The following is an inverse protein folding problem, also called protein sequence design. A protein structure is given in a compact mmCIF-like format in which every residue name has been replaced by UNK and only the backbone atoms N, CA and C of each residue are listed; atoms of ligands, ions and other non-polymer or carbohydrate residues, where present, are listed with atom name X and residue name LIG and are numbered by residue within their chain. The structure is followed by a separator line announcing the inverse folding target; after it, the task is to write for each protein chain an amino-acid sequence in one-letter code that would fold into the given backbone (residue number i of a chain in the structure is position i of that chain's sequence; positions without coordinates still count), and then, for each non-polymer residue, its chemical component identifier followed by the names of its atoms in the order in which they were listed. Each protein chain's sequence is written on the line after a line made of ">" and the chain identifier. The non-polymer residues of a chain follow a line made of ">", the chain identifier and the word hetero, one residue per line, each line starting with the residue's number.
data_IF_033210343311
#
_entry.id   IF_033210343311
#
_cell.length_a   1.000
_cell.length_b   1.000
_cell.length_c   1.000
_cell.angle_alpha   90.00
_cell.angle_beta   90.00
_cell.angle_gamma   90.00
#
_symmetry.space_group_name_H-M   'P 1'
#
loop_
_entity.id
_entity.type
_entity.pdbx_description
1 polymer ?
#
# COMPACT_ATOMS: atom_id res chain seq x y z
N UNK A 1 -14.22 -26.58 -20.28
CA UNK A 1 -12.71 -25.81 -19.34
C UNK A 1 -11.38 -26.25 -19.96
N UNK A 2 -11.03 -27.23 -20.45
CA UNK A 2 -9.83 -27.21 -20.82
C UNK A 2 -9.14 -26.81 -21.90
N UNK A 3 -10.39 -26.45 -22.75
CA UNK A 3 -9.24 -25.78 -24.36
C UNK A 3 -10.24 -23.78 -24.28
N UNK A 4 -10.46 -23.67 -23.06
CA UNK A 4 -10.89 -22.09 -23.08
C UNK A 4 -11.45 -21.47 -23.83
N UNK A 5 -12.08 -22.36 -25.22
CA UNK A 5 -12.70 -21.34 -25.96
C UNK A 5 -14.51 -21.22 -25.17
N UNK A 6 -14.74 -19.95 -25.38
CA UNK A 6 -16.48 -19.66 -25.23
C UNK A 6 -16.19 -18.99 -23.65
N UNK A 7 -15.23 -19.38 -22.69
CA UNK A 7 -14.74 -18.37 -21.15
C UNK A 7 -15.27 -16.59 -21.31
N UNK A 8 -14.61 -16.06 -22.12
CA UNK A 8 -14.95 -14.69 -22.62
C UNK A 8 -16.20 -14.14 -22.96
N UNK A 9 -16.69 -15.00 -23.46
CA UNK A 9 -18.30 -14.65 -24.53
C UNK A 9 -19.50 -14.92 -23.27
N UNK A 10 -19.00 -16.22 -22.48
CA UNK A 10 -19.18 -16.26 -20.86
C UNK A 10 -19.77 -15.12 -20.09
N UNK A 11 -18.26 -14.27 -19.76
CA UNK A 11 -18.41 -13.55 -19.08
C UNK A 11 -18.47 -12.29 -19.19
N UNK A 12 -18.70 -11.49 -21.20
CA UNK A 12 -19.37 -10.78 -21.81
C UNK A 12 -21.05 -10.75 -21.03
N UNK A 13 -21.48 -12.02 -21.49
CA UNK A 13 -22.94 -12.07 -21.00
C UNK A 13 -23.27 -11.71 -19.98
N UNK A 14 -22.33 -12.31 -18.83
CA UNK A 14 -22.47 -12.04 -17.22
C UNK A 14 -21.92 -10.46 -16.95
N UNK A 15 -21.15 -9.77 -17.96
CA UNK A 15 -21.33 -8.69 -17.47
C UNK A 15 -22.37 -7.65 -17.92
N UNK A 16 -22.78 -8.28 -19.04
CA UNK A 16 -24.18 -7.55 -19.54
C UNK A 16 -25.35 -7.77 -18.74
N UNK A 17 -25.34 -8.65 -17.86
CA UNK A 17 -26.84 -9.25 -17.49
C UNK A 17 -26.54 -8.87 -15.60
N UNK A 18 -25.47 -8.76 -15.62
CA UNK A 18 -25.49 -7.81 -13.76
C UNK A 18 -25.93 -6.37 -13.58
N UNK A 19 -26.66 -6.52 -12.95
CA UNK A 19 -27.51 -5.50 -12.78
C UNK A 19 -26.07 -4.30 -12.62
N UNK A 20 -26.38 -2.81 -12.92
CA UNK A 20 -25.65 -1.31 -13.03
C UNK A 20 -25.56 -1.63 -11.89
N UNK A 21 -24.12 -2.06 -11.00
CA UNK A 21 -24.19 -1.98 -9.84
C UNK A 21 -24.47 -0.55 -8.89
N UNK A 22 -25.22 -0.57 -7.91
CA UNK A 22 -25.21 0.32 -7.47
C UNK A 22 -23.94 1.69 -6.55
N UNK A 23 -22.83 0.20 -6.92
CA UNK A 23 -21.21 0.92 -6.46
C UNK A 23 -20.97 1.76 -7.31
N UNK A 24 -22.03 2.61 -8.13
CA UNK A 24 -21.37 3.62 -9.28
C UNK A 24 -22.20 4.76 -8.74
N UNK A 25 -23.14 4.68 -7.39
CA UNK A 25 -23.39 5.86 -6.95
C UNK A 25 -22.04 6.70 -6.44
N UNK A 26 -21.32 7.29 -6.85
CA UNK A 26 -20.15 8.04 -6.51
C UNK A 26 -20.87 9.62 -5.47
N UNK A 27 -21.22 9.17 -4.30
CA UNK A 27 -22.10 10.55 -3.48
C UNK A 27 -20.84 10.83 -2.40
N UNK A 28 -19.44 9.63 -3.14
CA UNK A 28 -18.32 9.99 -2.02
C UNK A 28 -18.33 10.85 -3.71
N UNK A 29 -17.90 12.27 -2.91
CA UNK A 29 -16.94 13.45 -3.99
C UNK A 29 -15.73 12.50 -4.28
N UNK A 30 -15.46 12.94 -5.65
CA UNK A 30 -13.70 12.58 -5.99
C UNK A 30 -12.72 13.03 -4.94
N UNK A 31 -13.11 13.59 -3.92
CA UNK A 31 -12.55 14.13 -2.40
C UNK A 31 -12.13 13.69 -1.28
N UNK A 32 -12.92 12.49 -1.45
CA UNK A 32 -12.98 11.63 -0.02
C UNK A 32 -11.77 10.71 0.27
N UNK A 33 -10.82 10.74 1.12
CA UNK A 33 -9.73 9.85 1.18
C UNK A 33 -10.63 8.46 2.12
N UNK A 34 -10.51 7.62 1.29
CA UNK A 34 -10.79 6.37 2.09
C UNK A 34 -9.86 5.80 2.96
N UNK A 35 -10.49 5.26 4.43
CA UNK A 35 -9.13 5.02 5.27
C UNK A 35 -10.12 3.88 6.26
N UNK A 36 -9.50 3.29 6.10
CA UNK A 36 -9.74 1.67 6.70
C UNK A 36 -9.14 1.30 8.20
N UNK A 37 -9.62 0.94 9.17
CA UNK A 37 -8.88 0.59 10.55
C UNK A 37 -9.11 -0.44 10.96
N UNK A 38 -7.77 -1.10 11.31
CA UNK A 38 -7.63 -2.47 11.20
C UNK A 38 -6.50 -3.00 12.87
N UNK A 39 -6.67 -4.11 12.82
CA UNK A 39 -6.24 -4.86 14.02
C UNK A 39 -6.60 -5.88 14.48
N UNK A 40 -6.38 -6.17 15.17
CA UNK A 40 -6.81 -7.82 16.04
C UNK A 40 -8.37 -7.15 17.24
N UNK A 41 -9.01 -8.94 17.26
CA UNK A 41 -9.83 -8.16 18.35
C UNK A 41 -9.67 -7.14 19.52
N UNK A 42 -10.12 -6.21 20.31
CA UNK A 42 -10.13 -5.45 21.12
C UNK A 42 -8.64 -4.35 21.22
N UNK A 43 -7.84 -4.57 19.77
CA UNK A 43 -6.60 -3.69 20.77
C UNK A 43 -7.46 -1.65 20.06
N UNK A 44 -8.90 -2.06 20.12
CA UNK A 44 -8.69 -0.63 20.50
C UNK A 44 -9.43 0.55 19.22
N UNK A 45 -9.82 -0.25 18.17
CA UNK A 45 -10.44 0.21 17.10
C UNK A 45 -11.71 0.93 16.83
N UNK A 46 -12.79 0.57 18.05
CA UNK A 46 -13.75 1.31 18.36
C UNK A 46 -13.42 2.73 18.77
N UNK A 47 -12.72 2.21 19.73
CA UNK A 47 -12.21 3.49 21.00
C UNK A 47 -11.58 4.75 19.34
N UNK A 48 -10.92 4.23 18.95
CA UNK A 48 -10.24 5.12 17.69
C UNK A 48 -11.46 6.01 17.37
N UNK A 49 -12.22 5.23 16.49
CA UNK A 49 -13.43 5.65 15.79
C UNK A 49 -13.88 6.70 16.89
N UNK A 50 -14.62 6.14 18.14
CA UNK A 50 -14.70 7.08 18.89
C UNK A 50 -14.28 8.06 19.65
N UNK A 51 -13.19 8.24 19.54
CA UNK A 51 -12.11 9.47 19.66
C UNK A 51 -12.15 10.32 18.64
N UNK A 52 -12.03 9.73 17.40
CA UNK A 52 -12.23 10.76 16.19
C UNK A 52 -12.98 11.37 15.93
N UNK A 53 -14.29 10.77 16.33
CA UNK A 53 -15.78 11.35 16.23
C UNK A 53 -16.11 12.44 16.97
N UNK A 54 -15.62 12.28 18.55
CA UNK A 54 -15.80 12.91 19.15
C UNK A 54 -14.82 13.89 19.35
N UNK A 55 -13.83 13.95 18.57
CA UNK A 55 -13.37 15.22 18.44
C UNK A 55 -13.60 17.18 18.11
N UNK A 56 -13.46 17.71 18.33
CA UNK A 56 -14.64 19.23 18.50
C UNK A 56 -14.29 19.80 16.93
N UNK A 57 -13.55 19.58 16.11
CA UNK A 57 -12.53 19.64 15.00
C UNK A 57 -13.55 18.56 13.90
N UNK A 58 -14.57 18.11 14.26
CA UNK A 58 -15.26 16.80 13.16
C UNK A 58 -16.62 17.00 12.89
N UNK A 59 -16.43 16.85 11.85
CA UNK A 59 -17.58 17.34 11.01
C UNK A 59 -18.41 15.77 10.18
N UNK A 60 -19.32 14.78 11.02
CA UNK A 60 -19.45 13.27 10.96
C UNK A 60 -20.78 13.35 10.71
N UNK A 61 -21.31 12.35 9.29
CA UNK A 61 -22.49 12.26 8.68
C UNK A 61 -22.38 10.43 8.26
N UNK A 62 -23.28 9.89 8.46
CA UNK A 62 -23.65 8.67 8.20
C UNK A 62 -24.06 8.74 6.47
N UNK A 63 -23.24 7.79 6.10
CA UNK A 63 -23.86 7.36 4.26
C UNK A 63 -24.72 6.27 4.45
N UNK A 64 -26.21 6.42 4.20
CA UNK A 64 -26.75 5.33 3.77
C UNK A 64 -26.60 4.37 2.76
N UNK A 65 -25.81 2.96 2.99
CA UNK A 65 -26.18 1.56 1.73
C UNK A 65 -25.06 1.88 1.15
N UNK A 66 -24.27 0.73 1.39
CA UNK A 66 -24.46 -0.40 -0.22
C UNK A 66 -23.74 -1.56 0.23
N UNK A 67 -24.34 -2.37 0.43
CA UNK A 67 -24.79 -4.08 1.04
C UNK A 67 -24.48 -4.12 2.46
N UNK A 68 -25.62 -4.95 2.89
CA UNK A 68 -26.49 -4.95 4.52
C UNK A 68 -25.90 -4.82 5.52
N UNK A 69 -24.48 -4.82 5.61
CA UNK A 69 -23.96 -4.35 6.84
C UNK A 69 -22.64 -3.59 7.05
N UNK A 70 -22.31 -2.42 5.98
CA UNK A 70 -21.24 -1.09 6.11
C UNK A 70 -21.93 -0.47 6.03
N UNK A 71 -22.14 0.88 7.49
CA UNK A 71 -21.80 1.95 7.76
C UNK A 71 -20.31 2.55 7.49
N UNK A 72 -19.95 3.22 6.22
CA UNK A 72 -19.16 4.30 5.95
C UNK A 72 -19.60 5.21 6.91
N UNK A 73 -17.89 5.91 7.85
CA UNK A 73 -18.63 6.96 8.49
C UNK A 73 -17.82 8.17 7.49
N UNK A 74 -18.73 9.28 7.50
CA UNK A 74 -17.76 10.43 6.36
C UNK A 74 -17.28 11.16 7.43
N UNK A 75 -16.25 12.07 7.20
CA UNK A 75 -15.77 12.70 8.44
C UNK A 75 -14.67 13.62 7.57
N UNK A 76 -15.36 15.23 8.37
CA UNK A 76 -14.46 16.34 7.80
C UNK A 76 -13.65 16.99 9.01
N UNK A 77 -12.65 17.17 8.30
CA UNK A 77 -11.24 17.93 9.31
C UNK A 77 -10.88 18.97 8.87
N UNK A 78 -11.07 20.37 9.20
CA UNK A 78 -9.93 21.23 8.09
C UNK A 78 -9.96 21.79 7.30
N UNK A 79 -11.24 21.65 6.49
CA UNK A 79 -11.92 21.59 4.91
C UNK A 79 -11.45 20.37 4.54
N UNK A 80 -10.97 19.45 4.35
CA UNK A 80 -10.25 18.17 4.22
C UNK A 80 -11.80 17.03 4.33
N UNK A 81 -12.03 16.13 3.53
CA UNK A 81 -13.02 14.99 3.65
C UNK A 81 -12.00 13.67 3.57
N UNK A 82 -12.67 12.96 4.59
CA UNK A 82 -12.36 11.11 4.76
C UNK A 82 -13.96 10.60 4.64
N UNK A 83 -13.71 9.52 4.40
CA UNK A 83 -14.53 8.11 4.64
C UNK A 83 -13.88 7.06 5.46
N UNK A 84 -13.82 6.87 6.68
CA UNK A 84 -13.56 5.49 6.93
C UNK A 84 -14.70 4.76 6.37
N UNK A 85 -14.40 3.73 6.26
CA UNK A 85 -15.00 2.44 5.73
C UNK A 85 -15.10 1.05 6.46
N UNK A 86 -16.17 0.11 6.12
CA UNK A 86 -16.29 -1.29 7.14
C UNK A 86 -16.01 -1.07 8.63
N UNK A 87 -17.06 0.14 9.21
CA UNK A 87 -16.71 0.46 10.31
C UNK A 87 -17.98 -0.07 11.14
N UNK A 88 -18.73 -0.98 10.63
CA UNK A 88 -19.97 -1.67 11.58
C UNK A 88 -19.46 -2.64 12.18
N UNK A 89 -18.45 -3.48 11.84
CA UNK A 89 -18.04 -4.36 13.21
C UNK A 89 -17.24 -3.43 14.03
N UNK A 90 -16.62 -1.92 14.06
CA UNK A 90 -16.31 -1.31 14.97
C UNK A 90 -17.83 -0.97 15.51
N UNK A 91 -18.38 -0.28 15.14
CA UNK A 91 -19.60 0.29 16.17
C UNK A 91 -20.55 -0.85 16.89
N UNK A 92 -20.93 -2.17 15.94
CA UNK A 92 -22.13 -2.92 16.67
C UNK A 92 -20.94 -3.61 18.01
N UNK A 93 -20.25 -3.44 18.34
CA UNK A 93 -19.50 -3.93 20.04
C UNK A 93 -20.06 -3.57 21.15
N UNK A 94 -20.59 -2.02 20.72
CA UNK A 94 -21.29 -1.54 22.27
C UNK A 94 -22.62 -1.89 22.27
N UNK A 95 -23.35 -2.99 21.60
CA UNK A 95 -24.38 -4.09 22.10
C UNK A 95 -24.14 -5.34 22.06
N UNK A 96 -23.70 -6.03 22.67
CA UNK A 96 -23.68 -7.25 22.88
C UNK A 96 -23.46 -8.56 21.57
N UNK A 97 -22.51 -8.81 20.89
CA UNK A 97 -22.45 -10.00 20.42
C UNK A 97 -21.53 -10.67 20.21
N UNK A 98 -21.28 -11.84 21.07
CA UNK A 98 -19.98 -12.89 21.11
C UNK A 98 -20.41 -14.01 19.48
N UNK A 99 -20.11 -13.33 18.52
CA UNK A 99 -20.27 -14.43 17.49
C UNK A 99 -19.30 -14.22 15.87
N UNK A 100 -18.64 -14.73 15.51
CA UNK A 100 -18.14 -15.20 14.51
C UNK A 100 -16.57 -14.37 13.90
N UNK A 101 -15.33 -14.63 14.80
CA UNK A 101 -14.46 -14.46 14.39
C UNK A 101 -13.67 -15.56 13.37
N UNK A 102 -14.48 -16.12 12.39
CA UNK A 102 -13.73 -16.78 11.19
C UNK A 102 -13.91 -15.92 9.97
N UNK A 103 -14.73 -14.81 10.47
CA UNK A 103 -14.48 -14.10 8.56
C UNK A 103 -13.20 -13.00 8.84
N UNK A 104 -12.01 -13.25 9.44
CA UNK A 104 -11.73 -12.21 10.24
C UNK A 104 -10.02 -11.90 9.30
N UNK A 105 -9.97 -12.42 8.05
CA UNK A 105 -8.88 -12.67 7.22
C UNK A 105 -8.96 -11.75 5.91
N UNK A 106 -10.09 -12.76 5.31
CA UNK A 106 -11.38 -12.45 3.97
C UNK A 106 -12.04 -10.82 3.84
N UNK A 107 -12.39 -10.44 4.78
CA UNK A 107 -13.23 -9.43 5.14
C UNK A 107 -11.87 -7.66 5.26
N UNK A 108 -10.69 -8.16 5.93
CA UNK A 108 -9.72 -7.60 6.18
C UNK A 108 -9.24 -7.42 4.27
N UNK A 109 -9.13 -8.40 3.16
CA UNK A 109 -8.54 -8.49 2.57
C UNK A 109 -9.12 -7.52 1.59
N UNK A 110 -10.52 -7.33 1.67
CA UNK A 110 -11.53 -6.88 1.16
C UNK A 110 -11.36 -5.18 1.26
N UNK A 111 -11.45 -5.22 2.80
CA UNK A 111 -11.44 -3.82 3.32
C UNK A 111 -10.03 -3.21 2.91
N UNK A 112 -9.12 -3.72 2.80
CA UNK A 112 -7.46 -3.21 2.16
C UNK A 112 -7.91 -2.85 1.13
N UNK A 113 -8.34 -3.75 0.26
CA UNK A 113 -8.76 -3.30 -1.33
C UNK A 113 -9.23 -1.84 -1.64
N UNK A 114 -10.18 -1.89 -1.02
CA UNK A 114 -11.18 -0.81 -0.71
C UNK A 114 -10.85 0.50 -0.33
N UNK A 115 -9.95 0.08 0.36
CA UNK A 115 -9.02 1.76 1.17
C UNK A 115 -8.06 2.26 0.01
N UNK A 116 -7.94 4.05 0.16
CA UNK A 116 -6.58 4.53 0.02
C UNK A 116 -5.28 4.55 1.07
N UNK A 117 -6.09 4.55 2.35
CA UNK A 117 -5.29 4.40 3.36
C UNK A 117 -5.85 3.57 4.30
N UNK A 118 -4.62 2.74 4.73
CA UNK A 118 -4.80 1.47 5.57
C UNK A 118 -3.80 2.40 7.29
N UNK A 119 -4.70 2.04 8.35
CA UNK A 119 -4.45 2.63 9.84
C UNK A 119 -4.47 1.07 10.27
N UNK A 120 -3.38 0.76 10.39
CA UNK A 120 -3.10 -0.71 11.08
C UNK A 120 -3.07 -0.52 13.11
N UNK A 121 -3.75 -0.59 13.71
CA UNK A 121 -3.88 -0.77 15.42
C UNK A 121 -2.73 -1.79 15.47
N UNK A 122 -2.19 -1.67 16.70
CA UNK A 122 -1.02 -2.76 17.55
C UNK A 122 -1.70 -2.45 19.00
N UNK A 123 -1.88 -2.99 19.91
CA UNK A 123 -2.03 -3.14 21.45
C UNK A 123 -0.55 -2.97 22.05
N UNK A 124 -0.35 -1.89 22.67
CA UNK A 124 1.15 -1.70 23.19
C UNK A 124 1.42 -2.70 24.97
N UNK A 125 0.51 -2.90 24.97
CA UNK A 125 0.37 -3.97 26.44
C UNK A 125 0.98 -5.64 25.39
N UNK A 126 0.28 -5.85 24.51
CA UNK A 126 0.52 -7.39 23.64
C UNK A 126 2.07 -7.25 23.02
N UNK A 127 2.18 -5.91 22.89
CA UNK A 127 3.48 -5.98 21.43
C UNK A 127 2.52 -6.42 19.97
N UNK A 128 3.80 -6.66 18.91
CA UNK A 128 3.30 -6.92 17.51
C UNK A 128 3.03 -8.55 18.02
N UNK A 129 1.48 -9.10 17.92
CA UNK A 129 1.89 -10.45 17.16
C UNK A 129 2.09 -10.98 15.63
N UNK A 130 1.69 -12.83 16.13
CA UNK A 130 1.13 -13.06 14.83
C UNK A 130 0.02 -12.48 13.91
N UNK A 131 -0.49 -12.35 14.61
CA UNK A 131 -2.33 -11.78 13.62
C UNK A 131 -2.11 -10.46 13.02
N UNK A 132 -1.02 -9.54 13.97
CA UNK A 132 -0.12 -7.60 13.33
C UNK A 132 0.37 -8.42 11.97
N UNK A 133 1.04 -9.45 12.49
CA UNK A 133 1.99 -9.48 10.95
C UNK A 133 0.92 -9.84 9.75
N UNK A 134 0.22 -10.67 10.34
CA UNK A 134 -0.37 -11.43 9.19
C UNK A 134 -1.00 -10.13 8.41
N UNK A 135 -2.19 -9.45 9.63
CA UNK A 135 -2.61 -7.98 8.56
C UNK A 135 -2.05 -7.29 7.78
N UNK A 136 -0.37 -6.74 8.56
CA UNK A 136 0.29 -6.10 7.69
C UNK A 136 1.34 -6.54 6.46
N UNK A 137 1.13 -8.22 6.39
CA UNK A 137 1.56 -8.68 5.04
C UNK A 137 0.67 -8.69 4.40
N UNK A 138 -0.92 -8.43 4.72
CA UNK A 138 -1.92 -8.27 3.56
C UNK A 138 -1.90 -6.72 3.15
N UNK A 139 -1.57 -5.77 3.85
CA UNK A 139 -1.00 -4.52 3.32
C UNK A 139 -0.51 -4.32 2.59
N UNK A 140 0.96 -4.92 3.00
CA UNK A 140 2.07 -4.86 2.03
C UNK A 140 1.90 -5.82 0.54
N UNK A 141 1.12 -6.55 0.39
CA UNK A 141 0.71 -7.37 -0.31
C UNK A 141 0.07 -6.38 -1.40
N UNK A 142 -0.75 -5.97 -1.14
CA UNK A 142 -2.08 -4.86 -2.24
C UNK A 142 -1.48 -3.63 -2.07
N UNK A 143 0.05 -3.41 -1.41
CA UNK A 143 0.81 -2.20 -1.73
C UNK A 143 -0.02 -0.91 -1.67
N UNK A 144 -0.91 -0.94 -0.25
CA UNK A 144 -1.57 0.15 0.18
C UNK A 144 -0.92 1.36 1.26
N UNK A 145 -1.35 2.62 1.08
CA UNK A 145 -0.57 2.97 1.54
C UNK A 145 -0.94 3.08 3.10
N UNK A 146 -0.34 2.75 3.86
CA UNK A 146 0.02 2.43 5.28
C UNK A 146 0.46 3.28 6.42
N UNK A 147 0.01 3.56 8.06
CA UNK A 147 0.15 3.72 8.85
C UNK A 147 -0.39 2.73 10.05
N UNK A 148 1.12 2.70 11.28
CA UNK A 148 0.88 2.22 12.15
C UNK A 148 0.06 2.83 13.47
N UNK A 149 -0.54 2.24 14.13
CA UNK A 149 -0.84 3.45 15.55
C UNK A 149 -0.30 2.33 16.22
N UNK A 150 0.64 2.27 17.51
CA UNK A 150 0.67 1.93 19.02
C UNK A 150 -0.48 2.54 19.52
N UNK A 151 -1.32 1.75 20.13
CA UNK A 151 -1.96 1.90 20.64
C UNK A 151 -1.96 1.72 22.39
N UNK A 152 -3.35 2.26 22.96
CA UNK A 152 -3.25 1.81 24.58
C UNK A 152 -1.86 2.52 25.20
N UNK A 153 -1.53 3.76 25.03
CA UNK A 153 -0.17 4.50 25.33
C UNK A 153 -0.42 4.39 27.44
N UNK A 154 -1.81 4.64 27.31
CA UNK A 154 -2.20 4.97 28.79
C UNK A 154 -1.65 4.20 29.52
N UNK A 155 -1.79 2.76 29.16
CA UNK A 155 -1.90 1.61 30.47
C UNK A 155 -0.11 1.55 29.84
N UNK A 156 0.63 2.06 29.31
CA UNK A 156 2.13 1.68 29.49
C UNK A 156 2.81 2.54 30.21
N UNK A 157 3.39 2.51 31.53
CA UNK A 157 4.61 2.61 32.26
C UNK A 157 6.01 3.25 32.16
N UNK A 158 6.11 4.24 31.21
CA UNK A 158 7.55 4.12 30.59
C UNK A 158 8.91 3.95 31.88
N UNK A 159 9.67 2.71 31.78
CA UNK A 159 10.93 2.70 33.06
C UNK A 159 12.11 4.25 32.70
N UNK A 160 11.68 5.04 31.67
CA UNK A 160 13.10 5.85 30.90
C UNK A 160 11.81 7.11 30.70
N UNK A 161 12.52 8.24 30.10
CA UNK A 161 12.24 9.28 30.03
C UNK A 161 11.19 8.90 28.79
N UNK A 162 9.77 9.66 29.17
CA UNK A 162 9.15 9.17 27.77
C UNK A 162 9.08 9.00 26.56
N UNK A 163 10.05 10.26 25.69
CA UNK A 163 10.68 10.13 24.76
C UNK A 163 11.08 9.13 23.78
N UNK A 164 12.57 8.63 24.75
CA UNK A 164 13.08 7.78 24.73
C UNK A 164 12.19 6.35 24.88
N UNK A 165 11.50 6.04 25.59
CA UNK A 165 10.28 4.87 25.87
C UNK A 165 9.83 4.42 24.52
N UNK A 166 8.97 5.93 23.79
CA UNK A 166 8.62 6.12 22.48
C UNK A 166 9.69 5.41 21.90
N UNK A 167 10.81 5.96 21.53
CA UNK A 167 11.68 5.65 20.27
C UNK A 167 11.75 3.93 20.50
N UNK A 168 12.12 3.42 21.73
CA UNK A 168 12.39 1.98 21.93
C UNK A 168 11.20 0.88 21.42
N UNK A 169 9.79 1.70 21.74
CA UNK A 169 8.91 1.07 21.29
C UNK A 169 8.46 1.01 19.61
N UNK A 170 8.71 2.55 18.89
CA UNK A 170 8.59 2.32 17.65
C UNK A 170 9.84 1.41 17.07
N UNK A 171 11.22 1.27 17.52
CA UNK A 171 11.95 0.48 16.78
C UNK A 171 11.67 -0.79 17.08
N UNK A 172 11.59 -1.21 18.07
CA UNK A 172 11.10 -2.61 18.56
C UNK A 172 9.39 -3.01 17.51
N UNK A 173 9.16 -2.11 17.05
CA UNK A 173 7.64 -2.27 16.16
C UNK A 173 8.04 -2.46 14.80
N UNK A 174 9.12 -1.74 14.24
CA UNK A 174 9.70 -1.51 12.93
C UNK A 174 10.49 -2.91 12.81
N UNK A 175 11.13 -3.62 13.97
CA UNK A 175 11.62 -4.63 13.35
C UNK A 175 10.98 -5.99 13.51
N UNK A 176 9.84 -5.75 14.11
CA UNK A 176 8.89 -7.05 14.00
C UNK A 176 8.60 -6.83 12.55
N UNK A 177 7.57 -5.70 11.82
CA UNK A 177 6.99 -5.08 10.74
C UNK A 177 7.99 -5.22 9.85
N UNK A 178 9.25 -5.48 9.53
CA UNK A 178 10.27 -4.68 8.90
C UNK A 178 9.77 -4.75 7.28
N UNK A 179 8.71 -5.34 7.09
CA UNK A 179 8.23 -5.61 5.82
C UNK A 179 7.41 -3.97 5.10
N UNK A 180 6.74 -3.75 6.14
CA UNK A 180 5.83 -2.19 6.43
C UNK A 180 6.83 -1.25 6.76
N UNK A 181 8.25 -1.25 6.26
CA UNK A 181 8.83 -0.47 6.72
C UNK A 181 8.93 1.73 6.38
N UNK A 182 7.72 1.45 5.44
CA UNK A 182 7.43 2.69 4.71
C UNK A 182 6.20 3.32 5.49
N UNK A 183 5.79 2.25 6.73
CA UNK A 183 4.70 2.81 7.02
C UNK A 183 5.18 3.92 8.50
N UNK A 184 4.74 5.15 8.95
CA UNK A 184 5.00 6.15 10.14
C UNK A 184 4.59 5.10 11.28
N UNK A 185 5.09 5.30 12.00
CA UNK A 185 4.39 4.60 13.43
C UNK A 185 4.00 5.70 14.52
N UNK A 186 2.94 5.79 15.05
CA UNK A 186 1.82 6.88 15.88
C UNK A 186 1.89 6.13 16.83
N UNK A 187 2.37 6.44 18.50
CA UNK A 187 2.07 6.18 19.51
C UNK A 187 1.06 6.82 20.11
N UNK A 188 0.06 6.03 20.59
CA UNK A 188 -1.63 6.75 21.24
C UNK A 188 -2.11 6.43 22.04
N UNK A 189 -3.04 6.86 22.82
CA UNK A 189 -3.96 6.04 23.39
C UNK A 189 -5.57 6.66 22.84
N UNK A 190 -6.49 5.93 22.25
CA UNK A 190 -7.70 5.87 21.81
C UNK A 190 -8.61 6.15 22.96
N UNK A 191 -8.63 5.80 24.00
CA UNK A 191 -9.28 5.72 25.02
C UNK A 191 -9.17 7.26 25.83
N UNK A 192 -8.14 7.72 26.27
CA UNK A 192 -7.68 9.34 26.34
C UNK A 192 -7.91 10.34 25.31
N UNK A 193 -8.05 9.56 24.05
CA UNK A 193 -7.30 10.78 23.05
C UNK A 193 -6.48 11.01 22.45
N UNK A 194 -5.12 11.11 23.59
CA UNK A 194 -3.81 11.25 23.47
C UNK A 194 -3.37 11.06 22.42
N UNK A 195 -2.68 12.10 21.71
CA UNK A 195 -2.28 11.78 20.27
C UNK A 195 -2.75 11.34 19.10
N UNK A 196 -4.01 11.57 19.19
CA UNK A 196 -4.88 10.89 18.05
C UNK A 196 -5.30 12.25 16.80
N UNK A 197 -5.20 13.28 17.34
CA UNK A 197 -5.09 14.21 16.12
C UNK A 197 -3.67 14.49 15.42
N UNK A 198 -2.39 14.15 16.00
CA UNK A 198 -1.43 13.35 15.32
C UNK A 198 -1.58 12.65 13.59
N UNK A 199 -2.56 11.33 14.03
CA UNK A 199 -2.96 10.54 13.00
C UNK A 199 -3.49 11.56 11.16
N UNK A 200 -4.07 12.26 11.67
CA UNK A 200 -4.16 13.10 10.80
C UNK A 200 -3.33 14.04 10.22
N UNK A 201 -2.27 14.61 10.87
CA UNK A 201 -0.32 15.27 10.30
C UNK A 201 -0.04 14.03 9.96
N UNK A 202 -0.04 12.61 10.00
CA UNK A 202 0.88 11.71 9.61
C UNK A 202 -0.16 11.52 8.04
N UNK A 203 -1.46 11.68 8.35
CA UNK A 203 -2.57 11.12 6.37
C UNK A 203 -2.01 12.62 6.16
N UNK A 204 -1.83 13.92 6.46
CA UNK A 204 -1.06 14.87 5.50
C UNK A 204 0.30 14.51 5.14
N UNK A 205 0.94 14.15 5.89
CA UNK A 205 2.56 14.07 5.64
C UNK A 205 2.45 12.87 4.26
N UNK A 206 1.53 11.46 4.56
CA UNK A 206 1.22 10.61 3.00
C UNK A 206 0.93 11.27 2.06
N UNK A 207 -0.02 12.08 2.56
CA UNK A 207 -0.80 13.04 0.95
C UNK A 207 -0.07 13.81 0.24
N UNK A 208 0.89 14.49 1.29
CA UNK A 208 1.87 15.52 0.42
C UNK A 208 3.30 14.79 -0.30
N UNK A 209 3.82 13.48 0.37
CA UNK A 209 4.39 12.29 -0.29
C UNK A 209 4.15 11.64 -1.60
N UNK A 210 3.22 11.53 -1.70
CA UNK A 210 2.28 11.09 -2.84
C UNK A 210 2.32 11.73 -4.29
N UNK A 211 2.54 13.49 -4.26
CA UNK A 211 2.39 14.36 -5.32
C UNK A 211 4.08 14.56 -5.37
N UNK A 212 5.14 14.13 -4.38
CA UNK A 212 6.31 14.14 -4.44
C UNK A 212 7.16 13.46 -6.13
N UNK A 213 7.78 14.02 -6.68
CA UNK A 213 8.63 13.77 -7.82
C UNK A 213 9.97 13.60 -7.35
N UNK A 214 10.99 12.45 -7.83
CA UNK A 214 12.02 12.83 -8.23
C UNK A 214 12.77 13.10 -9.86
N UNK A 215 13.03 14.13 -10.23
CA UNK A 215 13.42 14.73 -11.16
C UNK A 215 14.28 13.32 -12.19
N UNK A 216 14.04 12.94 -13.42
CA UNK A 216 14.84 12.16 -14.10
C UNK A 216 16.38 11.83 -14.26
N UNK A 217 16.77 12.89 -14.54
CA UNK A 217 18.35 13.20 -14.03
C UNK A 217 18.90 12.53 -12.80
N UNK A 218 18.12 13.12 -11.84
CA UNK A 218 18.11 12.30 -10.73
C UNK A 218 18.24 11.57 -10.51
N UNK A 219 17.23 10.68 -10.85
CA UNK A 219 16.72 9.52 -10.27
C UNK A 219 17.90 8.07 -11.38
N UNK A 220 18.11 8.81 -12.49
CA UNK A 220 18.63 7.73 -13.61
C UNK A 220 20.44 8.12 -12.57
N UNK A 221 20.52 8.96 -12.20
CA UNK A 221 22.26 8.99 -11.70
C UNK A 221 22.23 8.44 -10.18
N UNK A 222 21.46 8.82 -9.17
CA UNK A 222 21.17 7.74 -8.10
C UNK A 222 21.17 6.13 -8.34
N UNK A 223 20.07 5.60 -9.26
CA UNK A 223 20.74 4.27 -9.64
C UNK A 223 21.69 3.77 -10.39
N UNK A 224 21.82 4.70 -11.18
CA UNK A 224 23.32 3.85 -11.76
C UNK A 224 24.33 3.96 -11.03
N UNK A 225 24.70 4.94 -9.80
CA UNK A 225 25.65 4.87 -8.72
C UNK A 225 25.10 3.72 -7.71
N UNK A 226 23.79 3.24 -7.83
CA UNK A 226 23.40 2.55 -6.61
C UNK A 226 23.98 0.96 -7.69
N UNK A 227 24.07 0.35 -9.30
CA UNK A 227 24.69 -0.28 -9.69
C UNK A 227 26.01 -0.38 -9.76
N UNK A 228 26.47 0.52 -9.54
CA UNK A 228 27.99 0.07 -9.95
C UNK A 228 28.51 0.18 -8.06
N UNK A 229 28.17 0.60 -7.22
CA UNK A 229 28.42 1.02 -5.66
C UNK A 229 28.19 -0.84 -5.05
N UNK A 230 26.83 -1.71 -5.66
CA UNK A 230 26.44 -2.77 -5.64
C UNK A 230 25.89 -3.54 -6.57
N UNK A 231 27.02 -3.97 -7.59
CA UNK A 231 26.39 -4.74 -8.32
C UNK A 231 25.70 -5.93 -8.08
N UNK A 232 24.33 -6.04 -9.07
CA UNK A 232 23.37 -7.16 -9.39
C UNK A 232 24.16 -8.52 -9.29
N UNK A 233 23.40 -9.35 -8.75
CA UNK A 233 24.00 -11.38 -8.42
C UNK A 233 23.73 -11.72 -10.04
N UNK A 234 24.36 -12.64 -10.45
CA UNK A 234 24.74 -13.00 -11.26
C UNK A 234 23.02 -14.18 -11.57
N UNK A 235 22.21 -14.13 -12.54
CA UNK A 235 21.26 -15.15 -12.43
C UNK A 235 21.55 -16.06 -13.55
N UNK A 236 21.76 -17.46 -14.02
CA UNK A 236 22.08 -17.87 -14.99
C UNK A 236 23.05 -17.39 -15.90
N UNK A 237 24.22 -17.05 -15.74
CA UNK A 237 25.18 -16.53 -15.86
C UNK A 237 24.91 -14.96 -16.08
N UNK A 238 23.70 -14.27 -16.70
CA UNK A 238 23.84 -13.31 -17.04
C UNK A 238 23.58 -12.27 -15.62
N UNK A 239 24.05 -10.81 -15.94
CA UNK A 239 23.74 -9.71 -14.87
C UNK A 239 22.15 -9.05 -15.22
N UNK A 240 21.62 -8.26 -14.41
CA UNK A 240 20.93 -7.40 -14.51
C UNK A 240 21.97 -6.28 -14.85
N UNK A 241 21.47 -5.17 -16.09
CA UNK A 241 21.65 -4.20 -16.61
C UNK A 241 20.40 -3.63 -16.53
N UNK A 242 20.72 -2.16 -16.11
CA UNK A 242 20.03 -0.86 -16.08
C UNK A 242 20.17 -0.06 -17.35
N UNK A 243 19.64 0.15 -18.01
CA UNK A 243 19.75 1.05 -19.30
C UNK A 243 19.54 2.74 -19.12
N UNK A 244 17.84 2.92 -18.24
CA UNK A 244 17.21 4.12 -17.87
C UNK A 244 16.27 3.59 -17.24
N UNK A 245 15.66 4.72 -16.18
CA UNK A 245 14.95 5.09 -15.17
C UNK A 245 13.82 6.24 -15.35
N UNK A 246 12.42 5.63 -15.23
CA UNK A 246 11.76 7.01 -15.22
C UNK A 246 10.56 6.74 -14.00
N UNK A 247 9.92 7.96 -13.54
CA UNK A 247 8.96 7.81 -12.44
C UNK A 247 7.74 8.01 -13.24
N UNK A 248 7.06 6.94 -13.38
CA UNK A 248 5.49 6.80 -13.83
C UNK A 248 4.52 8.51 -13.74
N UNK A 249 4.28 8.86 -14.60
CA UNK A 249 2.98 10.37 -14.42
C UNK A 249 1.89 9.95 -13.56
N UNK A 250 1.32 8.59 -12.84
CA UNK A 250 0.62 8.34 -12.12
C UNK A 250 -0.74 8.92 -12.96
N UNK A 251 -1.86 7.53 -12.54
CA UNK A 251 -3.05 8.26 -12.09
C UNK A 251 -4.11 8.98 -11.78
N UNK A 252 -4.63 9.85 -12.43
CA UNK A 252 -5.00 11.35 -11.70
C UNK A 252 -5.63 10.62 -10.65
N UNK A 253 -6.38 9.87 -10.81
CA UNK A 253 -8.05 9.39 -10.19
C UNK A 253 -7.69 8.79 -8.62
N UNK A 254 -6.23 8.65 -8.16
CA UNK A 254 -5.85 8.10 -6.90
C UNK A 254 -5.55 9.36 -5.93
N UNK A 255 -5.98 9.28 -4.73
CA UNK A 255 -5.83 10.12 -3.72
C UNK A 255 -4.10 9.86 -3.28
N UNK A 256 -4.09 8.80 -3.16
CA UNK A 256 -2.33 8.42 -2.76
C UNK A 256 -2.15 7.45 -3.17
N UNK A 257 -1.81 7.49 -4.61
CA UNK A 257 -1.08 6.70 -5.46
C UNK A 257 0.56 6.59 -5.07
N UNK A 258 0.38 4.99 -4.56
CA UNK A 258 2.49 4.96 -4.91
C UNK A 258 2.75 5.48 -6.32
N UNK A 259 4.18 5.56 -5.80
CA UNK A 259 5.57 6.41 -6.60
C UNK A 259 5.88 5.04 -6.93
N UNK A 260 5.53 5.73 -8.61
CA UNK A 260 5.85 3.92 -9.87
C UNK A 260 7.34 4.85 -10.32
N UNK A 261 8.35 3.74 -10.06
CA UNK A 261 9.76 3.68 -11.14
C UNK A 261 9.48 2.62 -12.03
N UNK A 262 9.47 3.41 -13.47
CA UNK A 262 9.91 2.20 -14.36
C UNK A 262 11.58 2.36 -14.72
N UNK A 263 12.17 0.97 -14.45
CA UNK A 263 13.21 0.55 -14.82
C UNK A 263 13.44 -0.18 -16.27
N UNK A 264 13.74 0.76 -17.46
CA UNK A 264 14.10 0.00 -18.52
C UNK A 264 15.61 -0.91 -18.45
N UNK A 265 15.61 -2.04 -18.33
CA UNK A 265 16.63 -2.97 -18.14
C UNK A 265 16.27 -4.07 -19.54
N UNK A 266 17.63 -5.33 -19.19
CA UNK A 266 18.07 -6.32 -20.18
C UNK A 266 17.12 -7.28 -20.04
N UNK A 267 16.74 -7.70 -18.77
CA UNK A 267 16.05 -9.09 -18.86
C UNK A 267 14.80 -8.97 -17.25
N UNK A 268 13.79 -8.55 -17.36
CA UNK A 268 13.20 -8.42 -16.34
C UNK A 268 13.43 -9.43 -14.98
N UNK A 269 13.36 -10.65 -15.27
CA UNK A 269 13.12 -11.78 -14.46
C UNK A 269 14.78 -11.84 -13.73
N UNK A 270 15.63 -11.01 -13.86
CA UNK A 270 16.64 -11.06 -13.15
C UNK A 270 17.10 -10.27 -12.17
N UNK A 271 15.84 -9.42 -11.67
CA UNK A 271 15.48 -8.76 -10.61
C UNK A 271 15.10 -9.57 -9.59
N UNK A 272 15.90 -10.38 -8.55
CA UNK A 272 15.13 -10.85 -7.21
C UNK A 272 14.64 -9.94 -6.31
N UNK A 273 14.40 -10.50 -5.31
CA UNK A 273 13.78 -9.61 -4.00
C UNK A 273 14.75 -9.13 -3.45
N UNK A 274 15.85 -9.00 -3.28
CA UNK A 274 16.85 -8.75 -2.16
C UNK A 274 17.03 -7.32 -3.13
N UNK A 275 17.63 -7.34 -4.77
CA UNK A 275 18.25 -6.33 -5.16
C UNK A 275 16.86 -5.26 -5.33
N UNK A 276 16.06 -5.83 -5.65
CA UNK A 276 14.79 -5.17 -5.18
C UNK A 276 14.30 -4.06 -4.34
N UNK A 277 14.36 -4.53 -2.90
CA UNK A 277 14.61 -3.68 -1.78
C UNK A 277 15.90 -2.88 -1.56
N UNK A 278 16.93 -3.45 -2.14
CA UNK A 278 18.55 -2.50 -1.76
C UNK A 278 17.82 -1.39 -3.12
N UNK A 279 17.53 -1.19 -4.18
CA UNK A 279 16.80 -0.31 -5.19
C UNK A 279 15.98 0.64 -4.26
N UNK A 280 15.08 0.02 -3.51
CA UNK A 280 13.67 0.68 -2.82
C UNK A 280 14.17 1.20 -1.96
N UNK A 281 15.24 0.84 -0.95
CA UNK A 281 15.94 1.78 0.21
C UNK A 281 16.74 2.84 -0.35
N UNK A 282 17.10 2.44 -1.87
CA UNK A 282 18.50 4.04 -2.38
C UNK A 282 16.93 5.02 -2.71
N UNK A 283 16.13 4.53 -3.66
CA UNK A 283 15.32 5.60 -3.71
C UNK A 283 14.63 6.40 -2.57
N UNK A 284 14.40 5.41 -1.57
CA UNK A 284 13.98 6.29 0.09
C UNK A 284 15.05 6.87 0.65
N UNK A 285 16.16 6.57 0.14
CA UNK A 285 16.97 8.12 0.91
C UNK A 285 17.35 8.97 -0.06
N UNK A 286 16.93 9.18 -1.21
CA UNK A 286 16.49 10.54 -1.59
C UNK A 286 15.35 11.33 -1.58
N UNK A 287 13.92 10.29 -1.69
CA UNK A 287 12.81 10.90 -1.18
C UNK A 287 11.97 9.51 -0.30
N UNK A 288 11.93 10.00 0.62
CA UNK A 288 11.44 8.81 1.71
C UNK A 288 9.84 8.35 1.64
N UNK A 289 9.43 9.33 1.07
CA UNK A 289 7.80 9.14 0.35
C UNK A 289 7.11 7.73 1.98
N UNK A 290 7.13 8.75 3.10
CA UNK A 290 6.35 7.89 4.56
C UNK A 290 5.08 7.30 3.88
N UNK A 291 4.97 6.61 4.46
CA UNK A 291 3.18 5.89 4.52
C UNK A 291 2.77 5.51 3.13
N UNK A 292 3.80 5.45 1.95
CA UNK A 292 3.67 5.23 0.66
C UNK A 292 4.55 3.92 0.22
N UNK A 293 3.95 2.37 -0.04
CA UNK A 293 5.39 2.12 -1.19
C UNK A 293 5.33 2.42 -2.04
N UNK A 294 6.98 1.80 -2.75
CA UNK A 294 7.34 2.03 -3.89
C UNK A 294 7.23 1.12 -4.93
N UNK A 295 6.45 1.48 -6.09
CA UNK A 295 6.32 0.30 -7.07
C UNK A 295 7.79 0.48 -8.02
N UNK A 296 8.06 -0.96 -7.96
CA UNK A 296 9.46 -0.91 -9.53
C UNK A 296 8.72 -1.90 -10.54
N UNK A 297 8.36 -1.17 -11.64
CA UNK A 297 7.88 -1.69 -12.82
C UNK A 297 9.44 -2.10 -13.78
N UNK A 298 9.35 -3.43 -14.47
CA UNK A 298 10.58 -3.63 -15.19
C UNK A 298 10.36 -3.78 -16.74
N UNK A 299 10.44 -2.70 -17.42
CA UNK A 299 10.07 -3.07 -19.00
C UNK A 299 11.71 -3.89 -19.56
N UNK A 300 11.76 -4.77 -20.70
CA UNK A 300 12.69 -4.76 -21.56
C UNK A 300 13.03 -3.98 -22.52
N UNK A 301 13.87 -3.66 -22.98
CA UNK A 301 14.74 -2.67 -23.92
C UNK A 301 14.18 -3.14 -25.20
N UNK A 302 13.40 -2.14 -25.58
CA UNK A 302 13.06 -3.48 -27.38
C UNK A 302 13.39 -3.10 -28.47
N UNK A 303 14.89 -2.64 -28.57
CA UNK A 303 16.01 -2.66 -29.28
C UNK A 303 16.73 -4.34 -28.99
N UNK A 304 16.16 -5.45 -27.82
CA UNK A 304 17.12 -6.17 -27.45
C UNK A 304 16.17 -7.52 -28.96
N UNK A 305 14.97 -7.75 -29.28
CA UNK A 305 14.05 -8.42 -29.84
C UNK A 305 14.01 -8.33 -30.99
N UNK A 306 14.17 -7.10 -31.73
CA UNK A 306 14.63 -6.89 -33.37
C UNK A 306 16.01 -7.34 -34.56
N UNK A 307 16.78 -7.22 -33.29
CA UNK A 307 18.34 -7.48 -33.36
C UNK A 307 18.51 -8.95 -34.03
N UNK A 308 17.50 -9.97 -33.03
CA UNK A 308 17.61 -11.50 -33.48
C UNK A 308 16.96 -12.05 -34.36
N UNK A 309 15.72 -11.39 -34.76
CA UNK A 309 14.91 -11.81 -35.80
C UNK A 309 15.62 -11.58 -37.27
N UNK A 310 16.17 -10.18 -37.13
CA UNK A 310 17.05 -9.72 -38.62
C UNK A 310 18.36 -10.26 -38.62
N UNK A 311 18.80 -10.52 -37.71
CA UNK A 311 20.21 -11.51 -37.88
C UNK A 311 19.57 -12.64 -38.58
N UNK A 312 18.40 -13.43 -38.02
CA UNK A 312 18.07 -14.88 -38.48
C UNK A 312 17.90 -14.52 -39.89
N UNK A 313 16.84 -13.76 -40.55
CA UNK A 313 16.23 -13.64 -41.74
C UNK A 313 17.56 -13.45 -42.80
N UNK A 314 18.78 -12.30 -42.08
CA UNK A 314 19.86 -12.21 -43.03
C UNK A 314 20.67 -13.39 -43.19
N UNK A 315 21.31 -14.11 -42.27
CA UNK A 315 22.08 -15.75 -42.61
C UNK A 315 21.08 -16.13 -42.93
N UNK A 316 19.39 -16.39 -43.41
CA UNK A 316 19.11 -17.25 -44.38
C UNK A 316 19.18 -17.05 -46.05
N UNK A 317 18.99 -15.73 -45.67
CA UNK A 317 19.16 -15.27 -47.14
C UNK A 317 20.86 -15.39 -48.23
N UNK A 318 21.62 -14.92 -47.36
CA UNK A 318 23.30 -15.00 -47.36
C UNK A 318 23.53 -16.90 -47.83
N UNK A 319 22.98 -17.75 -47.51
CA UNK A 319 22.90 -18.96 -47.54
C UNK A 319 22.22 -19.47 -48.78
N UNK A 320 21.51 -18.67 -49.17
CA UNK A 320 20.40 -19.07 -50.43
C UNK A 320 20.94 -18.41 -52.06
N UNK A 321 22.24 -17.49 -52.13
CA UNK A 321 22.79 -16.44 -52.31
C UNK A 321 24.14 -17.23 -52.94
N UNK A 322 24.60 -17.90 -51.94
CA UNK A 322 25.93 -18.65 -52.16
C UNK A 322 26.15 -20.20 -52.48
N UNK A 323 24.44 -21.01 -53.01
CA UNK A 323 24.20 -22.35 -53.01
C UNK A 323 23.64 -21.97 -55.05
N UNK A 324 23.87 -20.58 -55.28
CA UNK A 324 23.49 -20.59 -57.21
C UNK A 324 24.55 -20.66 -57.67
#
# INVERSE_FOLDING_TARGET
>A
AEHSRGITGLLAAIVQRLPSSPHDSRVTSHYSLAIVILGRPNVGKSSLINSIVRSERAIVSELPGTTRDAIDISYERDGRQFVFIDTAGIRRRGKRSSSVEVFSVMRAERSIRRADLCVLIVDLTMGVTAQDKRIAGLIQKERKAAIVVLNKWDLIRPKSKQRQAIAELIDQTRSRIFFLDYAPVLVASALTGESIDKLFSFVANVRRAAGKRIGTGVLNRLLRGAFEANPPPMISGRRLKLFYTAQASGKQDRQLQPPEFVLFVNEPRLLNETYRRYLEARIRKAEPYPGLPITLTLRPRTGARHKKQSGHRAAQANKQQAGS
#
